data_IF_299324781021
#
_entry.id   IF_299324781021
#
_cell.length_a   1.000
_cell.length_b   1.000
_cell.length_c   1.000
_cell.angle_alpha   90.00
_cell.angle_beta   90.00
_cell.angle_gamma   90.00
#
_symmetry.space_group_name_H-M   'P 1'
#
loop_
_entity.id
_entity.type
_entity.pdbx_description
1 polymer ?
#
# COMPACT_ATOMS: atom_id res chain seq x y z
N UNK A 1 -17.10 -11.93 -9.06
CA UNK A 1 -16.07 -12.43 -10.73
C UNK A 1 -14.90 -11.88 -10.23
N UNK A 2 -13.91 -12.57 -10.27
CA UNK A 2 -12.66 -12.13 -9.15
C UNK A 2 -12.14 -12.49 -10.62
N UNK A 3 -11.48 -12.20 -11.36
CA UNK A 3 -10.65 -11.64 -12.66
C UNK A 3 -9.27 -12.15 -12.43
N UNK A 4 -8.45 -12.73 -12.60
CA UNK A 4 -6.64 -12.99 -13.03
C UNK A 4 -6.66 -11.90 -14.14
N UNK A 5 -5.01 -10.73 -13.55
CA UNK A 5 -4.74 -10.55 -14.72
C UNK A 5 -3.55 -11.10 -15.54
N UNK A 6 -3.86 -11.16 -16.70
CA UNK A 6 -2.60 -12.10 -17.51
C UNK A 6 -1.36 -11.38 -17.71
N UNK A 7 -0.57 -12.10 -17.21
CA UNK A 7 1.36 -11.63 -17.36
C UNK A 7 1.42 -11.65 -18.30
N UNK A 8 2.52 -10.52 -18.51
CA UNK A 8 3.85 -10.46 -18.94
C UNK A 8 5.08 -10.60 -18.31
N UNK A 9 5.65 -11.55 -18.38
CA UNK A 9 7.13 -11.97 -17.78
C UNK A 9 8.73 -11.13 -18.90
N UNK A 10 9.40 -10.49 -18.33
CA UNK A 10 10.58 -11.41 -18.31
C UNK A 10 11.36 -10.68 -16.72
N UNK A 11 12.11 -11.57 -16.11
CA UNK A 11 13.89 -11.68 -15.91
C UNK A 11 13.60 -11.63 -13.60
N UNK A 12 14.08 -13.17 -13.22
CA UNK A 12 14.58 -13.12 -11.24
C UNK A 12 15.54 -11.99 -11.69
N UNK A 13 15.94 -11.35 -10.24
CA UNK A 13 16.55 -10.80 -9.30
C UNK A 13 16.06 -10.84 -7.76
N UNK A 14 16.69 -10.00 -6.22
CA UNK A 14 16.10 -11.26 -5.60
C UNK A 14 15.38 -9.96 -4.98
N UNK A 15 14.10 -10.99 -4.09
CA UNK A 15 12.71 -10.74 -3.41
C UNK A 15 11.59 -10.67 -3.57
N UNK A 16 11.66 -12.27 -3.82
CA UNK A 16 10.38 -12.72 -4.25
C UNK A 16 9.10 -12.50 -3.55
N UNK A 17 8.00 -11.81 -4.66
CA UNK A 17 7.08 -11.15 -3.75
C UNK A 17 6.08 -12.12 -2.89
N UNK A 18 6.46 -12.91 -3.36
CA UNK A 18 5.31 -14.33 -2.51
C UNK A 18 5.62 -15.92 -2.74
N UNK A 19 6.39 -16.07 -1.05
CA UNK A 19 5.93 -17.30 -0.70
C UNK A 19 5.02 -17.59 0.27
N UNK A 20 3.64 -17.82 -0.44
CA UNK A 20 2.36 -17.84 0.71
C UNK A 20 1.27 -18.58 -0.10
N UNK A 21 0.74 -19.27 0.75
CA UNK A 21 -0.13 -20.45 0.43
C UNK A 21 -1.76 -19.55 -0.57
N UNK A 22 -1.87 -20.17 -2.09
CA UNK A 22 -2.44 -19.18 -2.32
C UNK A 22 -4.30 -19.18 -2.09
N UNK A 23 -4.68 -20.20 -0.95
CA UNK A 23 -6.18 -19.66 -0.22
C UNK A 23 -5.92 -18.64 0.43
N UNK A 24 -5.09 -18.47 1.27
CA UNK A 24 -5.02 -17.36 2.47
C UNK A 24 -5.18 -15.95 1.74
N UNK A 25 -4.90 -15.95 0.24
CA UNK A 25 -4.35 -14.69 -0.26
C UNK A 25 -5.94 -14.12 -0.55
N UNK A 26 -7.01 -14.80 -0.56
CA UNK A 26 -7.90 -14.34 -1.22
C UNK A 26 -8.88 -13.91 0.08
N UNK A 27 -8.49 -14.10 0.81
CA UNK A 27 -9.20 -13.57 2.25
C UNK A 27 -8.52 -12.33 2.90
N UNK A 28 -7.41 -11.77 2.58
CA UNK A 28 -6.47 -10.95 3.28
C UNK A 28 -6.74 -9.11 2.53
N UNK A 29 -7.41 -8.24 3.45
CA UNK A 29 -7.27 -6.88 2.53
C UNK A 29 -5.66 -6.48 2.30
N UNK A 30 -5.43 -6.04 1.00
CA UNK A 30 -4.76 -5.37 0.75
C UNK A 30 -4.31 -3.54 1.05
N UNK A 31 -3.53 -3.27 1.99
CA UNK A 31 -3.43 -1.99 2.20
C UNK A 31 -2.40 -1.07 1.55
N UNK A 32 -2.93 -0.25 0.44
CA UNK A 32 -1.99 -0.06 -0.66
C UNK A 32 -1.24 1.67 0.07
N UNK A 33 -0.30 1.63 0.39
CA UNK A 33 0.69 2.73 -0.37
C UNK A 33 1.13 3.31 -1.25
N UNK A 34 1.88 4.97 -0.83
CA UNK A 34 2.32 5.68 -2.08
C UNK A 34 3.22 5.15 -2.55
N UNK A 35 4.11 4.42 -1.79
CA UNK A 35 5.95 3.84 -2.61
C UNK A 35 5.75 2.75 -3.25
N UNK A 36 4.59 1.54 -3.47
CA UNK A 36 4.60 0.61 -4.33
C UNK A 36 3.23 1.29 -5.01
N UNK A 37 2.54 2.05 -5.05
CA UNK A 37 1.50 2.74 -6.29
C UNK A 37 2.35 4.02 -6.95
N UNK A 38 3.72 4.61 -6.41
CA UNK A 38 4.27 5.21 -7.48
C UNK A 38 5.56 4.33 -8.15
N UNK A 39 6.07 3.03 -7.53
CA UNK A 39 6.62 2.71 -8.25
C UNK A 39 6.01 1.54 -9.09
N UNK A 40 4.65 1.29 -9.15
CA UNK A 40 3.73 0.66 -9.94
C UNK A 40 3.46 1.29 -11.46
N UNK A 41 3.70 2.36 -11.28
CA UNK A 41 3.03 3.93 -12.50
C UNK A 41 4.55 4.69 -12.95
N UNK A 42 5.78 4.44 -11.80
CA UNK A 42 6.82 5.05 -12.72
C UNK A 42 7.86 4.07 -13.48
N UNK A 43 7.85 3.69 -14.36
CA UNK A 43 8.27 2.66 -14.68
C UNK A 43 10.20 2.92 -14.53
N UNK A 44 10.53 4.21 -13.82
CA UNK A 44 11.83 4.60 -13.79
C UNK A 44 12.05 4.45 -12.06
N UNK A 45 11.02 3.88 -11.64
CA UNK A 45 11.33 4.07 -9.86
C UNK A 45 12.13 2.49 -9.02
N UNK A 46 13.15 2.74 -8.59
CA UNK A 46 13.91 2.25 -8.09
C UNK A 46 12.97 0.32 -8.20
N UNK A 47 12.14 0.96 -7.18
CA UNK A 47 10.76 -0.70 -7.32
C UNK A 47 10.01 -1.30 -8.09
N UNK A 48 10.09 -0.20 -8.99
CA UNK A 48 9.14 -0.60 -10.31
C UNK A 48 9.21 -2.00 -10.56
N UNK A 49 10.24 -2.82 -10.64
CA UNK A 49 9.92 -4.28 -10.97
C UNK A 49 9.55 -5.08 -9.93
N UNK A 50 9.79 -4.82 -9.00
CA UNK A 50 9.07 -5.41 -7.35
C UNK A 50 7.84 -4.64 -7.57
N UNK A 51 7.45 -3.60 -7.46
CA UNK A 51 5.68 -3.15 -7.31
C UNK A 51 5.31 -4.07 -8.41
N UNK A 52 5.39 -3.41 -10.04
CA UNK A 52 4.58 -4.94 -10.86
C UNK A 52 4.55 -6.14 -10.78
N UNK A 53 5.80 -7.43 -10.43
CA UNK A 53 5.88 -8.32 -9.93
C UNK A 53 4.55 -8.56 -8.64
N UNK A 54 4.97 -7.77 -7.32
CA UNK A 54 3.46 -7.88 -6.60
C UNK A 54 2.16 -7.50 -6.85
N UNK A 55 1.83 -6.68 -7.91
CA UNK A 55 0.49 -5.87 -8.35
C UNK A 55 -0.27 -7.07 -8.69
N UNK A 56 0.85 -7.75 -10.00
CA UNK A 56 0.42 -8.86 -11.02
C UNK A 56 -0.21 -10.39 -9.85
N UNK A 57 0.29 -10.72 -9.13
CA UNK A 57 -0.29 -11.37 -7.80
C UNK A 57 -1.56 -11.35 -6.97
N UNK A 58 -1.14 -10.00 -6.61
CA UNK A 58 -2.17 -9.31 -5.93
C UNK A 58 -4.21 -9.46 -6.51
N UNK A 59 -4.71 -10.09 -5.85
CA UNK A 59 -6.50 -9.45 -6.32
C UNK A 59 -6.80 -8.18 -5.97
N UNK A 60 -7.58 -7.72 -6.95
CA UNK A 60 -8.43 -6.49 -6.83
C UNK A 60 -9.87 -7.00 -5.94
N UNK A 61 -10.24 -5.65 -5.30
CA UNK A 61 -9.16 -4.49 -5.37
C UNK A 61 -8.44 -4.17 -4.13
N UNK A 62 -7.66 -3.16 -4.22
CA UNK A 62 -6.41 -3.01 -3.03
C UNK A 62 -7.15 -1.27 -2.32
N UNK A 63 -6.74 -1.39 -1.22
CA UNK A 63 -7.73 -0.73 -0.82
C UNK A 63 -6.58 0.58 0.20
N UNK A 64 -7.15 2.08 0.38
CA UNK A 64 -6.18 2.96 0.13
C UNK A 64 -7.24 4.20 1.10
N UNK A 65 -6.10 4.98 1.08
CA UNK A 65 -7.30 6.59 1.54
C UNK A 65 -6.82 7.96 0.68
N UNK A 66 -7.71 8.77 1.03
CA UNK A 66 -6.88 10.02 0.15
C UNK A 66 -5.76 10.41 0.49
N UNK A 67 -5.49 10.69 1.47
CA UNK A 67 -3.66 11.22 1.77
C UNK A 67 -2.95 10.42 0.51
N UNK A 68 -2.88 9.16 1.04
CA UNK A 68 -1.64 8.19 0.15
C UNK A 68 -2.68 8.40 -1.27
N UNK A 69 -3.34 8.91 -1.96
CA UNK A 69 -3.76 9.26 -3.45
C UNK A 69 -3.16 10.53 -3.76
N UNK A 70 -3.28 11.87 -2.26
CA UNK A 70 -2.21 12.72 -2.76
C UNK A 70 -0.71 12.85 -2.71
N UNK A 71 -0.10 12.18 -1.81
CA UNK A 71 0.99 12.05 -1.99
C UNK A 71 1.37 11.35 -3.13
N UNK A 72 0.81 10.14 -3.76
CA UNK A 72 1.28 9.45 -5.24
C UNK A 72 1.42 10.42 -6.07
N UNK A 73 0.29 10.98 -6.40
CA UNK A 73 0.55 11.98 -7.06
C UNK A 73 1.30 13.26 -7.56
N UNK A 74 1.71 13.85 -5.98
CA UNK A 74 2.30 14.65 -6.12
C UNK A 74 3.97 14.35 -6.27
N UNK A 75 4.06 13.38 -5.68
CA UNK A 75 5.47 12.51 -6.11
C UNK A 75 5.57 11.92 -7.87
N UNK A 76 4.28 11.35 -8.35
CA UNK A 76 4.97 11.23 -9.75
C UNK A 76 4.31 12.52 -10.78
N UNK A 77 4.18 13.63 -10.24
CA UNK A 77 3.79 14.72 -10.80
C UNK A 77 5.10 15.74 -10.68
N UNK A 78 5.83 15.45 -9.49
CA UNK A 78 7.38 15.67 -9.35
C UNK A 78 8.45 15.16 -10.60
N UNK A 79 7.75 13.71 -10.92
CA UNK A 79 8.57 12.93 -11.70
C UNK A 79 8.28 13.19 -13.51
N UNK A 80 7.14 14.09 -13.36
CA UNK A 80 6.41 14.71 -15.03
C UNK A 80 5.55 13.69 -15.45
N UNK A 81 5.04 12.83 -14.15
CA UNK A 81 4.02 11.77 -15.12
C UNK A 81 2.70 11.94 -14.21
N UNK A 82 1.60 12.22 -15.69
CA UNK A 82 0.38 13.32 -15.01
C UNK A 82 -0.42 12.21 -13.59
N UNK A 83 -1.47 12.57 -13.07
CA UNK A 83 -2.33 11.68 -12.58
C UNK A 83 -3.02 11.01 -12.89
N UNK A 84 -3.42 10.77 -14.40
CA UNK A 84 -4.40 9.92 -14.95
C UNK A 84 -3.83 8.46 -15.08
N UNK A 85 -3.03 7.75 -15.14
CA UNK A 85 -3.17 6.43 -14.52
C UNK A 85 -3.38 6.05 -13.10
N UNK A 86 -3.32 7.10 -12.14
CA UNK A 86 -4.19 6.52 -10.71
C UNK A 86 -5.63 7.05 -11.04
N UNK A 87 -6.26 7.75 -11.62
CA UNK A 87 -7.43 7.81 -11.81
C UNK A 87 -8.20 7.06 -12.72
N UNK A 88 -7.68 5.96 -13.95
CA UNK A 88 -7.80 5.00 -14.28
C UNK A 88 -8.14 3.68 -13.44
N UNK A 89 -6.75 3.41 -12.51
CA UNK A 89 -7.44 2.69 -11.18
C UNK A 89 -8.30 3.13 -10.46
N UNK A 90 -8.93 4.05 -10.14
CA UNK A 90 -9.92 4.39 -9.39
C UNK A 90 -11.68 3.67 -9.89
N UNK A 91 -11.31 4.63 -11.43
CA UNK A 91 -12.55 4.67 -12.00
C UNK A 91 -13.06 2.80 -12.37
N UNK A 92 -11.46 1.83 -12.66
CA UNK A 92 -11.99 0.75 -12.79
C UNK A 92 -12.06 0.10 -11.68
N UNK A 93 -12.10 0.33 -10.42
CA UNK A 93 -11.78 -0.21 -9.17
C UNK A 93 -11.03 -1.02 -8.80
N UNK A 94 -9.73 -0.86 -8.97
CA UNK A 94 -8.87 -1.42 -9.15
C UNK A 94 -8.25 -1.00 -7.70
N UNK A 95 -8.50 0.21 -7.69
CA UNK A 95 -8.18 0.69 -5.87
C UNK A 95 -9.11 1.58 -5.68
N UNK A 96 -9.65 0.93 -4.58
CA UNK A 96 -10.51 1.80 -3.83
C UNK A 96 -10.28 2.46 -2.14
N UNK A 97 -10.57 4.05 -2.34
CA UNK A 97 -10.89 4.47 -1.28
C UNK A 97 -11.79 3.99 -0.43
N UNK A 98 -11.70 3.87 1.01
CA UNK A 98 -12.26 3.03 1.67
C UNK A 98 -11.86 3.68 3.16
N UNK A 99 -11.70 4.68 3.64
CA UNK A 99 -11.24 5.57 4.63
C UNK A 99 -11.77 7.01 5.06
N UNK A 100 -12.40 6.87 5.63
CA UNK A 100 -13.07 8.41 6.09
C UNK A 100 -12.44 8.99 6.96
N UNK A 101 -11.50 9.54 7.41
CA UNK A 101 -10.29 10.29 8.29
C UNK A 101 -11.03 10.99 9.81
N UNK A 102 -12.23 11.54 9.30
CA UNK A 102 -13.09 12.40 10.56
C UNK A 102 -13.63 11.27 11.25
N UNK A 103 -14.37 10.05 10.86
CA UNK A 103 -14.70 9.14 11.38
C UNK A 103 -13.50 8.64 12.25
N UNK A 104 -12.74 8.43 12.00
CA UNK A 104 -11.19 7.70 12.86
C UNK A 104 -10.23 8.84 13.23
N UNK A 105 -10.62 10.14 13.28
CA UNK A 105 -9.88 11.01 13.54
C UNK A 105 -9.00 11.15 15.15
N UNK A 106 -10.14 10.43 16.24
CA UNK A 106 -9.03 10.60 17.13
C UNK A 106 -8.22 9.43 17.32
N UNK A 107 -8.32 8.51 16.67
CA UNK A 107 -7.13 7.43 16.71
C UNK A 107 -6.47 8.28 15.64
N UNK A 108 -6.22 8.71 14.26
CA UNK A 108 -5.10 9.14 13.87
C UNK A 108 -4.30 10.41 14.56
N UNK A 109 -5.24 10.91 15.01
CA UNK A 109 -4.09 11.76 15.80
C UNK A 109 -3.41 11.74 16.84
N UNK A 110 -3.81 10.37 17.26
CA UNK A 110 -3.50 9.85 18.68
C UNK A 110 -2.10 9.02 17.94
N UNK A 111 -1.98 8.70 16.94
CA UNK A 111 -0.91 7.91 15.96
C UNK A 111 -0.02 9.12 15.78
N UNK A 112 -0.31 10.12 14.97
CA UNK A 112 0.55 11.09 15.05
C UNK A 112 1.27 11.95 15.96
N UNK A 113 0.50 12.20 17.01
CA UNK A 113 1.00 12.46 18.74
C UNK A 113 2.16 10.89 18.82
N UNK A 114 1.63 10.19 18.94
CA UNK A 114 2.77 8.80 19.24
C UNK A 114 4.14 8.70 18.58
N UNK A 115 3.99 8.68 17.41
CA UNK A 115 5.33 8.99 16.78
C UNK A 115 5.48 10.13 15.67
N UNK A 116 5.53 10.93 17.03
CA UNK A 116 5.96 12.68 16.56
C UNK A 116 7.36 12.78 16.64
N UNK A 117 8.23 12.09 16.91
CA UNK A 117 9.75 11.62 17.11
C UNK A 117 10.43 10.97 15.82
N UNK A 118 9.30 10.35 15.39
CA UNK A 118 9.71 9.69 13.86
C UNK A 118 8.97 10.14 12.80
N UNK A 119 9.06 10.33 11.62
CA UNK A 119 9.09 10.80 10.12
C UNK A 119 6.99 10.25 9.54
N UNK A 120 6.55 9.93 10.89
CA UNK A 120 4.88 9.73 10.40
C UNK A 120 3.87 10.96 9.53
N UNK A 121 3.82 10.27 8.18
CA UNK A 121 2.85 11.21 7.59
C UNK A 121 1.52 10.96 7.92
N UNK A 122 0.63 11.77 7.48
CA UNK A 122 -0.88 11.65 7.58
C UNK A 122 -1.57 10.51 6.96
N UNK A 123 -0.47 10.16 5.32
CA UNK A 123 -0.76 8.86 4.77
C UNK A 123 -0.56 7.45 5.53
N UNK A 124 0.61 7.45 6.50
CA UNK A 124 1.30 6.24 7.31
C UNK A 124 -0.05 6.22 8.53
N UNK A 125 -0.20 7.63 9.54
CA UNK A 125 -1.62 6.92 10.04
C UNK A 125 -2.68 6.85 9.60
N UNK A 126 -3.15 7.05 8.47
CA UNK A 126 -4.06 6.40 8.28
C UNK A 126 -4.18 5.30 7.82
N UNK A 127 -3.08 4.78 7.49
CA UNK A 127 -2.77 3.23 6.76
C UNK A 127 -2.63 2.39 7.84
N UNK A 128 -2.01 3.04 9.22
CA UNK A 128 -2.11 2.12 10.19
C UNK A 128 -3.32 2.22 10.77
N UNK A 129 -3.88 3.31 10.97
CA UNK A 129 -5.86 2.78 11.01
C UNK A 129 -6.52 1.72 10.63
N UNK A 130 -6.11 2.25 9.39
CA UNK A 130 -7.21 0.96 8.31
C UNK A 130 -6.51 -0.25 8.75
N UNK A 131 -5.42 -0.75 9.10
CA UNK A 131 -5.08 -1.93 9.80
C UNK A 131 -5.29 -2.07 10.81
N UNK A 132 -5.68 -1.22 11.63
CA UNK A 132 -6.41 -1.54 13.36
C UNK A 132 -7.60 -1.92 12.96
N UNK A 133 -8.26 -1.73 11.66
CA UNK A 133 -9.88 -1.45 11.64
C UNK A 133 -9.99 -2.49 11.00
N UNK A 134 -9.41 -3.57 10.22
CA UNK A 134 -9.68 -4.57 9.39
C UNK A 134 -8.94 -5.56 10.15
N UNK A 135 -9.87 -7.01 10.51
CA UNK A 135 -9.76 -8.24 10.90
C UNK A 135 -8.37 -8.99 10.43
N UNK A 136 -8.21 -9.14 9.23
CA UNK A 136 -7.15 -9.24 8.14
C UNK A 136 -6.65 -8.99 7.39
N UNK A 137 -5.51 -8.18 7.19
CA UNK A 137 -4.69 -7.62 6.50
C UNK A 137 -3.06 -7.62 6.03
N UNK A 138 -2.72 -6.83 4.94
CA UNK A 138 -1.31 -6.44 4.84
C UNK A 138 -1.25 -5.13 4.12
N UNK A 139 -0.32 -4.25 4.84
CA UNK A 139 -0.02 -3.26 4.01
C UNK A 139 1.26 -3.20 3.06
N UNK A 140 0.94 -3.10 2.38
CA UNK A 140 1.74 -3.20 0.81
C UNK A 140 2.82 -1.71 0.81
N UNK A 141 3.92 -1.55 1.35
CA UNK A 141 4.60 -0.65 1.55
C UNK A 141 6.04 -0.95 0.73
N UNK A 142 6.99 0.49 0.64
CA UNK A 142 8.10 0.30 0.81
C UNK A 142 8.95 0.77 1.57
N UNK A 143 8.28 1.35 2.59
CA UNK A 143 8.52 2.96 3.85
C UNK A 143 9.25 1.57 4.89
N UNK A 144 10.42 1.48 5.21
CA UNK A 144 10.87 0.90 6.53
C UNK A 144 10.22 1.26 7.97
N UNK A 145 9.65 2.65 8.21
CA UNK A 145 8.87 3.02 9.30
C UNK A 145 7.82 2.08 9.77
N UNK A 146 7.30 1.48 8.82
CA UNK A 146 6.04 0.42 9.23
C UNK A 146 6.63 -0.81 9.63
N UNK A 147 7.89 -0.82 9.82
CA UNK A 147 8.78 -2.02 10.76
C UNK A 147 8.56 -1.45 12.55
N UNK A 148 8.41 0.10 12.74
CA UNK A 148 8.33 0.37 13.82
C UNK A 148 6.60 0.28 14.27
N UNK A 149 6.07 0.60 13.90
CA UNK A 149 4.63 1.19 13.57
C UNK A 149 3.78 0.41 14.30
N UNK A 150 3.12 0.49 14.81
CA UNK A 150 1.98 -0.95 15.58
C UNK A 150 0.64 -0.88 15.52
N UNK A 151 -0.02 -1.77 15.72
CA UNK A 151 -1.33 -1.39 15.08
C UNK A 151 -2.05 -2.11 16.38
N UNK A 152 -3.24 -1.75 16.93
CA UNK A 152 -3.65 -2.91 17.80
C UNK A 152 -2.96 -2.55 19.07
N UNK A 153 -2.17 -1.42 19.27
CA UNK A 153 -1.48 -1.27 20.68
C UNK A 153 -0.19 -2.00 20.37
N UNK A 154 0.66 -3.24 20.01
CA UNK A 154 1.63 -3.58 20.41
C UNK A 154 2.14 -4.36 19.02
N UNK A 155 0.84 -4.96 18.46
CA UNK A 155 1.09 -5.78 17.51
C UNK A 155 1.72 -5.31 16.36
N UNK A 156 3.05 -5.79 15.68
CA UNK A 156 3.54 -5.64 14.40
C UNK A 156 2.53 -5.50 13.54
N UNK A 157 2.19 -4.56 12.03
CA UNK A 157 2.13 -4.50 10.82
C UNK A 157 2.02 -5.46 10.06
N UNK A 158 1.58 -6.33 9.64
CA UNK A 158 1.68 -7.64 8.35
C UNK A 158 1.66 -6.49 7.40
N UNK A 159 3.14 -6.90 6.76
CA UNK A 159 3.47 -6.12 5.58
C UNK A 159 3.84 -6.90 4.34
N UNK A 160 3.40 -6.68 3.23
CA UNK A 160 4.16 -6.80 2.06
C UNK A 160 4.81 -5.52 1.46
N UNK A 161 6.72 -6.01 1.67
CA UNK A 161 7.55 -5.27 1.39
C UNK A 161 8.81 -5.65 0.87
N UNK A 162 9.42 -5.37 0.21
CA UNK A 162 10.95 -5.39 -0.51
C UNK A 162 11.96 -5.96 0.44
N UNK A 163 11.93 -5.70 1.79
CA UNK A 163 13.03 -6.15 3.04
C UNK A 163 12.19 -7.28 4.07
N UNK A 164 13.40 -7.67 4.52
CA UNK A 164 12.98 -8.85 5.69
C UNK A 164 12.48 -7.98 7.08
N UNK A 165 11.75 -8.54 7.33
CA UNK A 165 12.32 -8.07 9.24
C UNK A 165 12.68 -8.50 9.96
#
# INVERSE_FOLDING_TARGET
>A
MIRRKTCADPLRGPGTCLRANSKAMAATRVLLDTGPLVGYLNGNDRQHGWAVECWSALFDPLWTCEAVLSEAIFLLQSEGIAAEPILRLLERRIIRLDFVMDDHRADVFRLLRKYADQPMSLADACLVRMSEVAESCQVFTTDKDFLVYRRKGRQVIPLLAPFDR
#
